data_IF_312963620840
#
_entry.id   IF_312963620840
#
_cell.length_a   1.000
_cell.length_b   1.000
_cell.length_c   1.000
_cell.angle_alpha   90.00
_cell.angle_beta   90.00
_cell.angle_gamma   90.00
#
_symmetry.space_group_name_H-M   'P 1'
#
loop_
_entity.id
_entity.type
_entity.pdbx_description
1 polymer ?
#
# COMPACT_ATOMS: atom_id res chain seq x y z
N UNK A 1 -2.88 -2.76 7.56
CA UNK A 1 -1.48 -2.13 7.54
C UNK A 1 -2.04 -0.82 8.71
N UNK A 2 -1.17 -0.47 9.54
CA UNK A 2 -1.18 0.81 10.38
C UNK A 2 0.19 1.59 10.43
N UNK A 3 0.44 2.45 11.36
CA UNK A 3 1.51 3.17 11.61
C UNK A 3 1.97 2.74 13.37
N UNK A 4 3.07 2.06 13.87
CA UNK A 4 3.95 1.95 14.87
C UNK A 4 5.14 2.52 14.64
N UNK A 5 5.42 3.26 15.67
CA UNK A 5 6.44 3.75 16.09
C UNK A 5 7.48 4.74 14.45
N UNK A 6 6.74 5.60 13.97
CA UNK A 6 6.98 6.10 12.45
C UNK A 6 6.85 4.89 11.32
N UNK A 7 7.08 4.14 11.22
CA UNK A 7 6.95 2.43 10.58
C UNK A 7 5.52 1.92 10.31
N UNK A 8 5.97 1.49 8.71
CA UNK A 8 3.99 0.96 8.41
C UNK A 8 4.53 -0.97 9.01
N UNK A 9 3.36 -1.06 9.70
CA UNK A 9 3.36 -2.73 10.08
C UNK A 9 2.13 -3.10 9.93
N UNK A 10 2.26 -4.45 10.03
CA UNK A 10 0.90 -5.38 10.12
C UNK A 10 0.31 -5.16 11.67
N UNK A 11 -1.10 -5.17 11.58
CA UNK A 11 -2.13 -4.93 12.56
C UNK A 11 -3.20 -5.55 12.42
N UNK A 12 -3.87 -6.41 13.37
CA UNK A 12 -5.34 -6.73 13.56
C UNK A 12 -6.41 -5.70 12.74
N UNK A 13 -7.16 -5.47 11.93
CA UNK A 13 -8.23 -5.13 11.16
C UNK A 13 -8.67 -4.05 12.25
N UNK A 14 -8.68 -3.09 12.93
CA UNK A 14 -9.77 -2.59 14.00
C UNK A 14 -10.01 -0.87 13.03
N UNK A 15 -11.46 -0.89 12.83
CA UNK A 15 -12.23 0.22 11.93
C UNK A 15 -12.04 1.49 13.19
N UNK A 16 -11.99 1.30 14.07
CA UNK A 16 -11.59 2.47 15.22
C UNK A 16 -10.23 3.32 14.61
N UNK A 17 -9.47 2.21 14.48
CA UNK A 17 -7.82 2.87 14.59
C UNK A 17 -7.19 3.81 13.53
N UNK A 18 -7.24 4.87 13.73
CA UNK A 18 -7.32 6.15 12.48
C UNK A 18 -5.87 5.93 12.28
N UNK A 19 -5.22 5.11 12.42
CA UNK A 19 -3.89 4.89 11.74
C UNK A 19 -3.92 3.71 10.54
N UNK A 20 -4.75 2.92 10.83
CA UNK A 20 -5.42 1.94 9.46
C UNK A 20 -6.19 2.61 8.87
N UNK A 21 -6.37 3.91 8.70
CA UNK A 21 -6.85 4.64 7.24
C UNK A 21 -6.27 5.42 6.66
N UNK A 22 -5.66 5.07 5.39
CA UNK A 22 -4.96 6.01 4.29
C UNK A 22 -5.70 6.52 3.34
N UNK A 23 -4.79 7.69 3.07
CA UNK A 23 -5.88 8.19 2.13
C UNK A 23 -4.58 7.91 0.81
N UNK A 24 -5.46 7.97 -0.09
CA UNK A 24 -5.10 7.78 -1.61
C UNK A 24 -5.08 8.90 -2.70
N UNK A 25 -3.85 9.55 -2.26
CA UNK A 25 -3.77 10.84 -2.64
C UNK A 25 -3.58 10.96 -4.44
N UNK A 26 -4.44 11.19 -5.67
CA UNK A 26 -3.87 10.72 -6.80
C UNK A 26 -3.68 12.43 -7.36
N UNK A 27 -3.32 13.61 -6.41
CA UNK A 27 -2.68 14.78 -7.42
C UNK A 27 -2.41 14.03 -8.45
N UNK A 28 -0.85 13.50 -8.56
CA UNK A 28 -0.12 13.32 -9.35
C UNK A 28 -0.25 12.56 -10.46
N UNK A 29 -1.58 11.33 -10.37
CA UNK A 29 -1.70 10.68 -11.34
C UNK A 29 -2.33 11.03 -12.89
N UNK A 30 -1.93 12.21 -13.64
CA UNK A 30 -2.10 12.47 -14.57
C UNK A 30 -0.26 13.38 -14.86
N UNK A 31 0.11 13.36 -14.19
CA UNK A 31 1.97 13.54 -14.63
C UNK A 31 2.46 12.21 -14.36
N UNK A 32 1.95 11.58 -13.27
CA UNK A 32 2.86 10.31 -13.09
C UNK A 32 2.48 8.91 -13.53
N UNK A 33 2.65 8.10 -14.59
CA UNK A 33 2.16 7.30 -14.89
C UNK A 33 3.31 6.14 -15.31
N UNK A 34 3.09 4.50 -15.46
CA UNK A 34 3.73 3.67 -15.62
C UNK A 34 3.55 3.29 -17.20
N UNK A 35 4.22 2.51 -18.17
CA UNK A 35 4.36 2.08 -19.07
C UNK A 35 3.22 1.69 -19.80
N UNK A 36 2.40 1.00 -18.51
CA UNK A 36 0.78 0.67 -18.66
C UNK A 36 -0.39 1.83 -18.31
N UNK A 37 0.22 2.66 -18.36
CA UNK A 37 -0.25 4.18 -18.09
C UNK A 37 -1.33 4.03 -16.85
N UNK A 38 -1.07 3.23 -15.67
CA UNK A 38 -1.53 3.05 -14.28
C UNK A 38 -1.10 4.31 -13.64
N UNK A 39 -2.05 5.22 -13.63
CA UNK A 39 -1.84 6.63 -12.31
C UNK A 39 -1.01 5.84 -11.00
N UNK A 40 -0.54 6.99 -10.75
CA UNK A 40 0.53 7.17 -9.45
C UNK A 40 -0.34 8.06 -8.46
N UNK A 41 0.00 7.28 -7.11
CA UNK A 41 -0.82 8.22 -6.00
C UNK A 41 0.46 8.52 -5.02
N UNK A 42 -0.06 9.00 -4.28
CA UNK A 42 1.04 9.14 -2.64
C UNK A 42 0.09 8.27 -1.53
N UNK A 43 0.75 7.44 -0.71
CA UNK A 43 -0.31 6.72 0.22
C UNK A 43 0.25 7.28 1.76
N UNK A 44 -0.87 8.34 1.88
CA UNK A 44 -1.12 9.08 3.17
C UNK A 44 -2.01 8.62 4.28
N UNK A 45 -0.80 8.50 5.87
CA UNK A 45 -1.60 7.86 6.58
C UNK A 45 -2.28 8.66 6.87
N UNK A 46 -4.10 8.64 7.37
CA UNK A 46 -5.16 9.63 7.81
C UNK A 46 -4.39 10.63 9.02
N UNK A 47 -4.37 9.15 10.12
CA UNK A 47 -4.13 10.09 11.39
C UNK A 47 -2.73 10.54 11.34
N UNK A 48 -1.56 10.82 10.72
CA UNK A 48 -0.37 11.75 10.38
C UNK A 48 -0.57 12.55 9.79
N UNK A 49 -1.30 12.27 8.84
CA UNK A 49 -1.17 13.56 7.48
C UNK A 49 0.56 13.13 7.06
N UNK A 50 1.06 12.03 7.05
CA UNK A 50 2.38 11.75 6.33
C UNK A 50 2.36 10.70 5.09
N UNK A 51 2.88 10.74 4.18
CA UNK A 51 3.26 9.36 3.02
C UNK A 51 4.22 8.48 3.70
N UNK A 52 3.50 7.55 3.09
CA UNK A 52 4.78 6.71 3.20
C UNK A 52 5.84 7.11 2.04
N UNK A 53 6.61 6.35 2.84
CA UNK A 53 8.27 6.46 1.89
C UNK A 53 8.96 5.62 2.17
N UNK A 54 10.00 5.19 1.10
CA UNK A 54 10.79 4.33 1.13
C UNK A 54 12.41 5.02 0.34
N UNK A 55 12.86 5.94 1.17
CA UNK A 55 13.85 7.23 1.09
C UNK A 55 15.06 6.45 0.38
N UNK A 56 15.50 5.46 0.67
CA UNK A 56 16.38 4.86 -0.03
C UNK A 56 16.27 4.34 -1.21
N UNK A 57 15.42 3.40 -1.40
CA UNK A 57 14.96 2.74 -2.47
C UNK A 57 15.40 1.17 -2.74
N UNK A 58 16.00 0.67 -1.57
CA UNK A 58 16.40 -0.30 -1.45
C UNK A 58 15.93 -2.31 -0.42
N UNK A 59 15.69 -3.02 -0.85
CA UNK A 59 15.73 -4.25 -0.42
C UNK A 59 15.60 -4.10 1.15
N UNK A 60 14.95 -4.66 2.24
CA UNK A 60 14.50 -4.90 3.33
C UNK A 60 14.48 -3.12 4.16
N UNK A 61 14.60 -2.16 3.05
CA UNK A 61 14.28 -0.96 4.09
C UNK A 61 12.61 -1.10 4.43
N UNK A 62 12.65 -0.64 5.52
CA UNK A 62 10.91 -0.41 6.29
C UNK A 62 10.46 0.89 6.05
N UNK A 63 8.76 0.56 4.91
CA UNK A 63 8.65 1.75 4.62
C UNK A 63 7.87 2.69 6.03
N UNK A 64 8.75 3.75 6.02
CA UNK A 64 8.60 4.73 6.94
C UNK A 64 7.96 5.99 6.51
N UNK A 65 7.17 6.91 7.41
CA UNK A 65 6.63 7.90 7.33
C UNK A 65 7.34 9.52 7.00
N UNK A 66 7.19 9.81 6.35
CA UNK A 66 8.16 11.45 5.97
C UNK A 66 7.19 12.72 6.04
N UNK A 67 7.95 13.80 6.32
CA UNK A 67 7.16 14.98 5.84
C UNK A 67 6.19 14.91 4.62
N UNK A 68 5.40 15.87 4.52
CA UNK A 68 4.65 15.48 3.57
C UNK A 68 4.38 17.41 3.11
N UNK A 69 4.96 17.42 1.89
CA UNK A 69 4.80 19.13 1.10
C UNK A 69 3.91 18.44 -0.17
N UNK A 70 2.79 18.38 -0.30
CA UNK A 70 2.22 18.38 -1.52
C UNK A 70 1.86 18.80 -2.80
N UNK A 71 2.56 20.41 -2.59
CA UNK A 71 3.02 20.61 -3.87
C UNK A 71 4.62 20.33 -4.60
N UNK A 72 4.92 19.46 -4.18
CA UNK A 72 6.52 19.22 -4.52
C UNK A 72 6.68 17.89 -4.76
N UNK A 73 6.47 17.14 -5.81
CA UNK A 73 6.69 15.49 -6.24
C UNK A 73 8.09 15.01 -5.58
N UNK A 74 7.67 14.21 -4.47
CA UNK A 74 9.64 13.21 -4.40
C UNK A 74 8.71 11.62 -4.51
N UNK A 75 9.29 11.60 -5.77
CA UNK A 75 9.08 9.70 -6.10
C UNK A 75 8.71 8.72 -5.32
N UNK A 76 9.83 9.09 -4.08
CA UNK A 76 9.80 8.46 -2.92
C UNK A 76 8.89 7.94 -2.00
N UNK A 77 7.75 8.69 -2.14
CA UNK A 77 6.78 8.89 -1.68
C UNK A 77 5.44 7.98 -2.56
N UNK A 78 5.71 8.19 -3.89
CA UNK A 78 4.86 7.75 -5.12
C UNK A 78 4.86 6.52 -4.89
N UNK A 79 3.73 5.90 -5.48
CA UNK A 79 3.22 4.60 -5.25
C UNK A 79 2.59 4.17 -6.55
N UNK A 80 2.38 3.00 -6.65
CA UNK A 80 1.51 2.28 -8.09
C UNK A 80 1.43 0.77 -7.79
N UNK A 81 -0.64 0.66 -8.52
CA UNK A 81 -1.21 -0.51 -8.36
C UNK A 81 -0.80 -1.37 -9.29
N UNK A 82 -0.15 -2.26 -8.97
CA UNK A 82 -0.18 -3.52 -10.56
C UNK A 82 -1.52 -4.26 -11.07
N UNK A 83 -1.23 -4.34 -12.05
CA UNK A 83 -2.80 -5.18 -12.71
C UNK A 83 -3.13 -6.04 -11.41
N UNK A 84 -4.04 -6.79 -11.50
CA UNK A 84 -5.00 -7.35 -10.50
C UNK A 84 -3.77 -8.84 -11.06
N UNK A 85 -2.86 -9.40 -9.70
CA UNK A 85 -1.90 -10.09 -10.10
C UNK A 85 -2.64 -11.77 -9.72
N UNK A 86 -3.91 -11.36 -8.64
CA UNK A 86 -4.84 -12.62 -9.11
C UNK A 86 -6.23 -12.25 -8.01
N UNK A 87 -6.82 -13.00 -7.94
CA UNK A 87 -8.33 -12.83 -6.68
C UNK A 87 -8.74 -11.37 -6.61
N UNK A 88 -8.35 -10.54 -7.16
CA UNK A 88 -8.65 -8.89 -6.94
C UNK A 88 -7.58 -7.98 -6.09
N UNK A 89 -6.35 -9.09 -5.83
CA UNK A 89 -5.42 -8.50 -5.32
C UNK A 89 -4.36 -7.96 -6.37
N UNK A 90 -3.64 -6.67 -5.44
CA UNK A 90 -2.70 -6.03 -6.56
C UNK A 90 -1.70 -6.25 -5.62
N UNK A 91 -0.59 -5.40 -6.38
CA UNK A 91 0.83 -5.64 -5.80
C UNK A 91 0.76 -3.55 -5.30
N UNK A 92 1.64 -3.36 -4.75
CA UNK A 92 2.16 -1.80 -4.31
C UNK A 92 3.52 -1.95 -4.12
N UNK A 93 3.96 -0.91 -5.37
CA UNK A 93 5.36 -0.63 -5.89
C UNK A 93 5.45 0.90 -5.96
N UNK A 94 6.89 1.08 -6.17
CA UNK A 94 7.30 2.23 -6.17
C UNK A 94 7.15 2.75 -7.78
N UNK A 95 6.92 4.48 -7.70
CA UNK A 95 6.83 4.92 -9.34
C UNK A 95 8.30 4.51 -9.82
N UNK A 96 9.64 4.83 -8.95
CA UNK A 96 11.13 4.69 -9.96
C UNK A 96 11.24 3.16 -10.07
N UNK A 97 10.49 1.98 -9.16
CA UNK A 97 11.09 0.90 -9.13
C UNK A 97 9.70 -0.44 -9.24
N UNK A 98 9.46 -0.59 -10.49
CA UNK A 98 8.52 -1.97 -10.49
C UNK A 98 8.48 -2.96 -10.36
N UNK A 99 10.23 -3.42 -9.79
CA UNK A 99 10.90 -4.26 -9.48
C UNK A 99 10.62 -4.71 -7.50
N UNK A 100 10.18 -3.98 -6.90
CA UNK A 100 10.39 -3.35 -5.42
C UNK A 100 9.08 -3.18 -5.03
N UNK A 101 8.38 -4.32 -4.15
CA UNK A 101 6.94 -3.77 -3.94
C UNK A 101 6.86 -4.08 -2.31
N UNK A 102 5.70 -3.92 -1.87
CA UNK A 102 5.03 -3.67 -0.20
C UNK A 102 5.36 -5.24 0.26
N UNK A 103 6.01 -5.75 0.87
CA UNK A 103 6.31 -7.12 1.85
C UNK A 103 6.14 -7.13 2.89
N UNK A 104 5.45 -7.72 3.88
CA UNK A 104 5.42 -8.17 4.79
C UNK A 104 6.26 -9.05 5.36
N UNK A 105 7.43 -8.58 5.79
CA UNK A 105 8.92 -9.24 6.59
C UNK A 105 8.71 -10.38 7.18
N UNK A 106 9.08 -11.49 7.03
CA UNK A 106 8.47 -12.88 7.44
C UNK A 106 7.54 -13.81 7.63
N UNK A 107 6.00 -12.91 6.56
CA UNK A 107 4.94 -13.36 6.97
C UNK A 107 4.11 -12.46 7.32
N UNK A 108 2.83 -13.22 7.65
CA UNK A 108 1.70 -12.22 8.13
C UNK A 108 1.01 -12.61 9.86
N UNK A 109 2.07 -11.55 10.43
CA UNK A 109 1.88 -11.76 12.03
C UNK A 109 1.42 -10.02 12.35
N UNK A 110 0.69 -9.94 14.13
CA UNK A 110 0.46 -8.53 14.08
C UNK A 110 2.19 -8.45 14.23
N UNK A 111 2.18 -7.12 14.27
CA UNK A 111 4.12 -5.96 14.43
C UNK A 111 5.33 -6.81 13.23
N UNK A 112 4.56 -7.21 12.06
CA UNK A 112 5.20 -7.58 11.01
C UNK A 112 5.58 -6.30 10.39
N UNK A 113 7.08 -5.93 9.96
CA UNK A 113 7.38 -4.46 9.29
C UNK A 113 7.17 -4.69 8.03
N UNK A 114 6.56 -3.80 7.32
CA UNK A 114 6.41 -3.58 5.69
C UNK A 114 7.80 -3.10 4.84
N UNK A 115 7.79 -3.55 4.35
CA UNK A 115 9.22 -3.72 4.03
C UNK A 115 9.51 -3.36 1.82
N UNK A 116 10.70 -3.02 1.58
CA UNK A 116 11.13 -3.65 0.01
C UNK A 116 11.15 -4.78 -0.32
N UNK A 117 10.58 -5.13 -0.77
CA UNK A 117 11.35 -6.80 -1.50
C UNK A 117 11.08 -7.05 -2.95
N UNK A 118 11.91 -7.55 -3.47
CA UNK A 118 11.34 -8.05 -5.41
C UNK A 118 10.18 -8.98 -5.27
N UNK A 119 9.43 -8.98 -6.04
CA UNK A 119 8.44 -9.91 -6.51
C UNK A 119 8.64 -11.50 -6.53
N UNK A 120 7.91 -12.48 -5.49
CA UNK A 120 7.99 -13.80 -5.31
C UNK A 120 6.75 -14.48 -4.94
N UNK A 121 5.82 -13.80 -5.83
CA UNK A 121 4.63 -14.19 -6.08
C UNK A 121 3.77 -14.82 -4.07
N UNK A 122 4.52 -14.29 -3.53
CA UNK A 122 4.00 -14.29 -1.79
C UNK A 122 3.08 -13.61 -1.78
N UNK A 123 1.89 -14.28 -0.70
CA UNK A 123 0.82 -14.01 -0.48
C UNK A 123 1.13 -12.63 0.78
N UNK A 124 2.54 -12.75 1.22
CA UNK A 124 2.96 -11.43 2.22
C UNK A 124 2.99 -10.13 0.91
N UNK A 125 2.61 -10.52 -0.38
CA UNK A 125 3.16 -9.50 -1.24
C UNK A 125 1.51 -8.97 -1.59
N UNK A 126 0.60 -9.75 -1.04
CA UNK A 126 -0.79 -9.33 -1.99
C UNK A 126 -1.54 -8.80 -1.11
N UNK A 127 -1.97 -7.13 -1.31
CA UNK A 127 -2.46 -6.24 -0.85
C UNK A 127 -4.09 -5.48 -1.35
N UNK A 128 -4.97 -5.51 -0.65
CA UNK A 128 -6.24 -5.20 -0.95
C UNK A 128 -6.52 -3.84 -0.28
N UNK A 129 -6.46 -2.73 -1.39
CA UNK A 129 -6.86 -1.45 -1.13
C UNK A 129 -8.49 -1.25 -1.12
N UNK A 130 -8.71 -1.36 0.06
CA UNK A 130 -10.66 -1.27 0.22
C UNK A 130 -11.28 0.02 0.90
N UNK A 131 -11.86 0.60 -0.50
CA UNK A 131 -12.82 1.76 0.02
C UNK A 131 -13.57 1.40 0.59
N UNK A 132 -13.67 1.72 1.96
CA UNK A 132 -14.86 1.65 3.40
C UNK A 132 -16.30 2.26 2.69
N UNK A 133 -16.28 2.60 2.08
CA UNK A 133 -17.44 3.91 2.05
C UNK A 133 -18.46 3.00 0.71
N UNK A 134 -17.77 2.26 0.24
CA UNK A 134 -18.05 1.36 -1.36
C UNK A 134 -18.97 2.23 -1.90
N UNK A 135 -17.96 2.45 -3.59
CA UNK A 135 -18.62 2.15 -4.58
C UNK A 135 -19.63 3.45 -4.93
N UNK A 136 -19.46 4.80 -4.94
CA UNK A 136 -19.85 5.87 -5.76
C UNK A 136 -18.79 7.34 -5.87
N UNK A 137 -18.36 6.55 -7.57
CA UNK A 137 -17.85 7.55 -8.57
C UNK A 137 -17.14 8.71 -7.66
N UNK A 138 -15.58 8.64 -7.06
CA UNK A 138 -14.92 9.30 -6.52
C UNK A 138 -14.60 10.14 -7.40
N UNK A 139 -14.45 11.02 -8.23
CA UNK A 139 -13.66 11.71 -8.84
C UNK A 139 -13.27 12.80 -8.10
N UNK A 140 -13.11 12.43 -6.58
CA UNK A 140 -12.10 13.00 -5.47
C UNK A 140 -10.89 12.55 -5.94
N UNK A 141 -10.05 13.78 -5.94
CA UNK A 141 -8.40 13.56 -5.68
C UNK A 141 -7.95 12.74 -4.45
N UNK A 142 -8.69 12.71 -3.76
CA UNK A 142 -8.04 11.82 -2.60
C UNK A 142 -9.79 10.79 -2.16
N UNK A 143 -9.37 9.50 -1.89
CA UNK A 143 -10.66 8.87 -1.33
C UNK A 143 -9.22 8.23 0.05
N UNK A 144 -10.03 7.36 1.10
CA UNK A 144 -9.68 6.85 2.31
C UNK A 144 -9.66 5.69 2.00
N UNK A 145 -8.31 4.41 2.34
CA UNK A 145 -8.90 3.08 1.71
C UNK A 145 -7.94 2.88 3.03
N UNK A 146 -8.38 1.38 3.42
CA UNK A 146 -7.75 0.37 4.38
C UNK A 146 -6.83 -0.49 3.11
N UNK A 147 -5.76 -0.54 4.13
CA UNK A 147 -4.64 -1.04 3.23
C UNK A 147 -4.85 -2.60 4.52
N UNK A 148 -4.92 -3.77 3.85
CA UNK A 148 -4.85 -5.03 4.06
C UNK A 148 -4.36 -6.28 3.34
N UNK A 149 -3.76 -7.37 4.11
CA UNK A 149 -2.61 -7.83 3.15
C UNK A 149 -3.60 -9.18 3.05
N UNK A 150 -3.63 -9.51 1.39
CA UNK A 150 -4.41 -10.30 0.89
C UNK A 150 -4.39 -12.04 1.38
N UNK A 151 -5.61 -12.48 1.83
CA UNK A 151 -5.31 -13.83 2.66
C UNK A 151 -6.40 -14.54 1.38
N UNK A 152 -5.39 -15.79 0.71
CA UNK A 152 -6.26 -16.89 -0.02
C UNK A 152 -7.39 -16.75 1.10
N UNK A 153 -8.86 -17.29 0.71
CA UNK A 153 -9.56 -17.80 1.06
C UNK A 153 -8.97 -19.10 1.04
N UNK A 154 -8.64 -19.89 1.82
CA UNK A 154 -8.49 -21.55 2.10
C UNK A 154 -9.70 -21.74 1.41
N UNK A 155 -9.30 -22.43 0.61
CA UNK A 155 -10.29 -23.42 -0.53
C UNK A 155 -10.75 -24.29 0.63
N UNK A 156 -12.46 -24.34 1.14
CA UNK A 156 -12.63 -25.57 1.77
C UNK A 156 -12.22 -26.56 1.42
N UNK A 157 -11.10 -27.06 2.47
CA UNK A 157 -10.40 -28.68 2.76
C UNK A 157 -11.98 -29.75 2.43
N UNK A 158 -11.10 -29.84 1.41
CA UNK A 158 -12.01 -31.20 1.07
C UNK A 158 -12.49 -31.70 2.45
N UNK A 159 -13.54 -32.34 2.96
CA UNK A 159 -13.73 -33.18 3.95
C UNK A 159 -13.96 -34.61 2.81
N UNK A 160 -12.92 -35.84 3.36
CA UNK A 160 -12.71 -37.36 3.11
C UNK A 160 -13.84 -38.21 3.04
#
# INVERSE_FOLDING_TARGET
>A
MTIRDGKAVLAPTNPKDEYQHWIKDMRWSTSVKDHEWYPAFALVNKATGRPSSTRSGRQLHPVQLVPYNPDFLDESMIRMESRNVSNGFRCVHMVNSMYLNFDALHGVYDDTNIVLWKWCEGDNQRWNLEDPALLLNSTSIRSIERIQIGRRKESDGKRM
#
